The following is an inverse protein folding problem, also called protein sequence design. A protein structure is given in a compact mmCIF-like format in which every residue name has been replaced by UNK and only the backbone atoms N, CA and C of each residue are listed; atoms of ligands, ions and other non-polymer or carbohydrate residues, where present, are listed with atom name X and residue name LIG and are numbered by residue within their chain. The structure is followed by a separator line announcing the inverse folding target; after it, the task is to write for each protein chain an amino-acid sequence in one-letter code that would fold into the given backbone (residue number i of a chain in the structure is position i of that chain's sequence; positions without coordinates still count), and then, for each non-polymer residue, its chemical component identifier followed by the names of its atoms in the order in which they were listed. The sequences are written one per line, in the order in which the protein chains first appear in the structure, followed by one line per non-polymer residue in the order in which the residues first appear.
data_IF_859692397982
#
_entry.id   IF_859692397982
#
_cell.length_a   1.000
_cell.length_b   1.000
_cell.length_c   1.000
_cell.angle_alpha   90.00
_cell.angle_beta   90.00
_cell.angle_gamma   90.00
#
_symmetry.space_group_name_H-M   'P 1'
#
loop_
_entity.id
_entity.type
_entity.pdbx_description
1 polymer ?
#
# COMPACT_ATOMS: atom_id res chain seq x y z
N UNK A 1 -38.74 -87.05 19.21
CA UNK A 1 -39.10 -86.43 20.25
C UNK A 1 -38.27 -85.34 20.81
N UNK A 2 -38.97 -84.38 20.84
CA UNK A 2 -40.12 -83.53 21.16
C UNK A 2 -40.16 -81.95 20.50
N UNK A 3 -41.39 -82.35 20.15
CA UNK A 3 -42.53 -81.35 19.42
C UNK A 3 -42.18 -79.90 20.43
N UNK A 4 -42.25 -78.41 20.09
CA UNK A 4 -42.72 -77.16 20.88
C UNK A 4 -43.01 -76.17 20.09
N UNK A 5 -43.79 -75.80 19.88
CA UNK A 5 -44.74 -74.51 19.16
C UNK A 5 -44.36 -73.61 18.56
N UNK A 6 -44.97 -73.31 17.72
CA UNK A 6 -45.21 -71.90 16.87
C UNK A 6 -45.54 -70.77 18.21
N UNK A 7 -44.68 -69.47 17.75
CA UNK A 7 -45.47 -68.45 18.14
C UNK A 7 -45.33 -67.60 16.77
N UNK A 8 -46.05 -66.62 16.06
CA UNK A 8 -46.35 -66.29 15.35
C UNK A 8 -45.83 -64.56 15.58
N UNK A 9 -44.93 -63.65 15.23
CA UNK A 9 -45.17 -62.71 15.15
C UNK A 9 -44.87 -61.96 13.82
N UNK A 10 -45.80 -61.13 13.33
CA UNK A 10 -45.22 -60.86 12.17
C UNK A 10 -45.21 -59.22 12.70
N UNK A 11 -43.48 -59.01 11.91
CA UNK A 11 -43.37 -57.84 11.86
C UNK A 11 -42.73 -57.51 10.80
N UNK A 12 -43.16 -56.49 10.43
CA UNK A 12 -43.53 -55.50 9.21
C UNK A 12 -42.04 -55.18 8.67
N UNK A 13 -41.19 -55.51 7.99
CA UNK A 13 -39.83 -54.97 7.73
C UNK A 13 -39.97 -53.78 6.51
N UNK A 14 -40.44 -52.15 7.07
CA UNK A 14 -40.30 -50.93 6.65
C UNK A 14 -38.57 -50.66 6.35
N UNK A 15 -38.31 -50.82 5.38
CA UNK A 15 -36.77 -50.28 4.61
C UNK A 15 -36.44 -49.13 5.20
N UNK A 16 -35.31 -49.48 6.12
CA UNK A 16 -34.54 -47.98 6.11
C UNK A 16 -32.99 -47.92 5.65
N UNK A 17 -33.14 -47.59 4.23
CA UNK A 17 -32.25 -47.46 3.17
C UNK A 17 -31.92 -46.33 4.21
N UNK A 18 -30.31 -46.11 4.86
CA UNK A 18 -29.42 -44.85 4.82
C UNK A 18 -29.11 -44.55 3.33
N UNK A 19 -29.27 -43.71 3.07
CA UNK A 19 -28.50 -42.81 2.14
C UNK A 19 -27.59 -41.97 2.72
N UNK A 20 -26.49 -42.16 2.80
CA UNK A 20 -25.29 -41.62 3.27
C UNK A 20 -24.97 -40.66 2.46
N UNK A 21 -25.57 -39.39 2.35
CA UNK A 21 -25.29 -37.80 1.44
C UNK A 21 -23.71 -38.15 1.93
N UNK A 22 -23.16 -38.07 0.53
CA UNK A 22 -21.64 -37.34 0.57
C UNK A 22 -21.45 -36.10 1.36
N UNK A 23 -20.92 -36.26 2.73
CA UNK A 23 -20.92 -34.89 3.27
C UNK A 23 -20.10 -33.87 2.07
N UNK A 24 -20.95 -32.80 1.66
CA UNK A 24 -20.75 -31.66 1.40
C UNK A 24 -19.41 -31.09 1.75
N UNK A 25 -17.99 -31.39 0.74
CA UNK A 25 -17.07 -31.04 0.84
C UNK A 25 -16.94 -29.38 1.24
N UNK A 26 -16.98 -28.98 2.78
CA UNK A 26 -16.82 -27.87 3.12
C UNK A 26 -16.09 -27.12 1.89
N UNK A 27 -15.64 -26.26 1.08
CA UNK A 27 -14.83 -25.69 0.26
C UNK A 27 -13.75 -25.35 1.31
N UNK A 28 -12.68 -25.26 1.54
CA UNK A 28 -11.77 -24.42 2.13
C UNK A 28 -11.61 -22.61 1.71
N UNK A 29 -11.93 -22.13 2.81
CA UNK A 29 -11.78 -21.00 2.61
C UNK A 29 -10.26 -20.38 1.97
N UNK A 30 -10.41 -19.66 0.82
CA UNK A 30 -9.03 -19.25 0.24
C UNK A 30 -8.36 -18.20 0.75
N UNK A 31 -7.36 -17.71 0.20
CA UNK A 31 -6.38 -16.38 1.16
C UNK A 31 -7.66 -14.95 -0.60
N UNK A 32 -7.98 -15.90 -1.61
CA UNK A 32 -8.79 -14.68 -2.59
C UNK A 32 -10.02 -14.51 -1.72
N UNK A 33 -10.66 -15.36 -0.57
CA UNK A 33 -11.85 -15.08 0.16
C UNK A 33 -11.69 -14.48 1.04
N UNK A 34 -10.53 -14.24 2.02
CA UNK A 34 -10.37 -13.25 3.30
C UNK A 34 -10.30 -12.13 2.19
N UNK A 35 -8.94 -11.79 0.87
CA UNK A 35 -9.03 -10.27 0.40
C UNK A 35 -10.56 -9.71 0.14
N UNK A 36 -11.11 -10.18 -0.39
CA UNK A 36 -12.73 -9.92 -0.67
C UNK A 36 -13.19 -9.35 0.74
N UNK A 37 -13.20 -10.09 1.45
CA UNK A 37 -14.35 -9.88 2.88
C UNK A 37 -13.45 -8.72 3.57
N UNK A 38 -12.13 -8.58 3.37
CA UNK A 38 -11.41 -7.41 4.22
C UNK A 38 -11.77 -6.22 3.25
N UNK A 39 -11.72 -6.42 2.17
CA UNK A 39 -12.14 -5.04 1.63
C UNK A 39 -13.43 -4.54 1.62
N UNK A 40 -14.28 -5.95 1.66
CA UNK A 40 -15.64 -5.11 1.36
C UNK A 40 -16.02 -4.53 2.96
N UNK A 41 -15.58 -5.37 4.55
CA UNK A 41 -15.84 -5.20 5.67
C UNK A 41 -15.53 -3.68 5.79
N UNK A 42 -14.23 -3.22 5.38
CA UNK A 42 -13.43 -1.95 5.94
C UNK A 42 -14.80 -0.68 4.99
N UNK A 43 -15.35 -1.18 4.03
CA UNK A 43 -16.37 -0.34 3.28
C UNK A 43 -15.35 0.65 1.57
N UNK A 44 -14.36 -0.75 1.63
CA UNK A 44 -13.42 -0.44 0.13
C UNK A 44 -13.58 -0.70 -1.06
N UNK A 45 -14.64 -1.45 -1.11
CA UNK A 45 -15.14 -2.48 -2.08
C UNK A 45 -16.11 -1.15 -3.48
N UNK A 46 -16.48 0.11 -2.82
CA UNK A 46 -16.93 1.10 -3.53
C UNK A 46 -15.91 1.27 -4.44
N UNK A 47 -14.88 1.02 -3.91
CA UNK A 47 -13.69 1.48 -5.13
C UNK A 47 -13.57 0.67 -6.22
N UNK A 48 -14.08 -0.80 -6.38
CA UNK A 48 -13.68 -1.47 -7.27
C UNK A 48 -14.64 -1.45 -8.69
N UNK A 49 -14.20 -2.03 -9.68
CA UNK A 49 -15.26 -2.27 -10.96
C UNK A 49 -16.17 -3.23 -10.99
N UNK A 50 -17.18 -2.78 -11.65
CA UNK A 50 -18.12 -4.24 -11.68
C UNK A 50 -17.76 -5.30 -12.15
N UNK A 51 -16.82 -6.04 -12.13
CA UNK A 51 -15.97 -7.03 -12.38
C UNK A 51 -15.18 -7.40 -11.97
N UNK A 52 -14.28 -7.22 -10.65
CA UNK A 52 -13.47 -7.04 -9.53
C UNK A 52 -12.22 -8.36 -9.85
N UNK A 53 -11.27 -8.22 -10.29
CA UNK A 53 -9.82 -9.18 -10.49
C UNK A 53 -9.65 -9.03 -9.50
N UNK A 54 -8.45 -10.49 -9.45
CA UNK A 54 -8.09 -10.12 -7.87
C UNK A 54 -6.74 -9.45 -7.83
N UNK A 55 -5.79 -8.90 -9.10
CA UNK A 55 -5.20 -8.16 -9.19
C UNK A 55 -5.98 -6.39 -8.01
N UNK A 56 -7.26 -6.23 -8.55
CA UNK A 56 -7.79 -5.10 -7.61
C UNK A 56 -7.61 -5.07 -6.60
N UNK A 57 -8.25 -6.52 -5.72
CA UNK A 57 -8.10 -6.61 -4.05
C UNK A 57 -6.64 -6.15 -3.79
N UNK A 58 -6.06 -6.90 -4.33
CA UNK A 58 -4.18 -6.68 -3.74
C UNK A 58 -3.97 -5.10 -4.07
N UNK A 59 -4.25 -4.17 -5.04
CA UNK A 59 -3.82 -3.10 -5.82
C UNK A 59 -4.08 -2.10 -4.21
N UNK A 60 -5.32 -2.51 -3.74
CA UNK A 60 -6.27 -1.71 -2.64
C UNK A 60 -4.80 -2.28 -1.24
N UNK A 61 -4.66 -3.25 -0.85
CA UNK A 61 -4.40 -4.02 0.48
C UNK A 61 -2.84 -3.90 0.44
N UNK A 62 -2.14 -3.36 -0.99
CA UNK A 62 -0.85 -2.95 -0.91
C UNK A 62 -0.35 -1.98 -0.21
N UNK A 63 -1.52 -0.87 -0.23
CA UNK A 63 -1.45 0.37 -0.11
C UNK A 63 -1.00 1.60 -0.39
N UNK A 64 -0.51 1.02 -2.32
CA UNK A 64 0.15 1.82 -2.98
C UNK A 64 -1.24 2.70 -3.38
N UNK A 65 -0.53 4.39 -3.42
CA UNK A 65 -1.47 4.82 -3.83
C UNK A 65 -1.41 5.93 -5.23
N UNK A 66 -0.93 5.05 -5.89
CA UNK A 66 -0.34 5.27 -7.13
C UNK A 66 -2.12 5.28 -8.48
N UNK A 67 -2.61 5.74 -9.08
CA UNK A 67 -3.22 5.84 -9.92
C UNK A 67 -3.30 6.42 -11.05
N UNK A 68 -3.19 5.75 -12.28
CA UNK A 68 -3.04 6.26 -13.94
C UNK A 68 -4.46 6.23 -14.35
N UNK A 69 -5.21 7.08 -14.97
CA UNK A 69 -6.24 7.05 -15.29
C UNK A 69 -5.79 7.32 -17.46
N UNK A 70 -5.95 6.56 -18.11
CA UNK A 70 -5.85 6.94 -19.43
C UNK A 70 -7.09 7.36 -20.61
N UNK A 71 -6.96 8.77 -20.53
CA UNK A 71 -7.50 9.36 -20.98
C UNK A 71 -8.72 8.97 -21.78
N UNK A 72 -8.45 8.37 -23.22
CA UNK A 72 -8.95 7.45 -23.80
C UNK A 72 -9.87 6.24 -23.60
N UNK A 73 -9.19 5.75 -22.57
CA UNK A 73 -10.48 4.53 -21.27
C UNK A 73 -11.44 5.58 -20.74
N UNK A 74 -11.10 6.55 -19.90
CA UNK A 74 -11.76 7.00 -19.02
C UNK A 74 -12.83 8.10 -19.83
N UNK A 75 -12.90 8.87 -21.07
CA UNK A 75 -13.57 9.37 -22.02
C UNK A 75 -14.95 9.25 -22.08
N UNK A 76 -15.96 9.84 -21.83
CA UNK A 76 -17.51 9.33 -22.51
C UNK A 76 -17.80 9.76 -23.54
N UNK A 77 -18.29 8.09 -24.13
CA UNK A 77 -18.49 8.45 -25.57
C UNK A 77 -19.72 9.91 -26.21
N UNK A 78 -20.40 10.39 -25.25
CA UNK A 78 -20.55 11.64 -25.98
C UNK A 78 -19.53 13.10 -25.86
N UNK A 79 -18.28 12.96 -25.13
CA UNK A 79 -18.05 14.10 -25.46
C UNK A 79 -16.72 13.89 -27.00
N UNK A 80 -17.14 15.12 -27.26
CA UNK A 80 -16.98 15.77 -28.66
C UNK A 80 -15.33 16.10 -28.92
N UNK A 81 -14.64 14.97 -28.61
CA UNK A 81 -13.30 14.46 -28.44
C UNK A 81 -12.75 13.60 -29.67
N UNK A 82 -11.58 13.55 -30.17
CA UNK A 82 -10.86 12.65 -30.71
C UNK A 82 -9.69 11.64 -30.56
N UNK A 83 -10.46 10.05 -29.99
CA UNK A 83 -9.47 9.05 -30.01
C UNK A 83 -8.35 8.77 -30.73
N UNK A 84 -6.52 8.71 -30.88
CA UNK A 84 -5.54 9.24 -31.67
C UNK A 84 -4.69 8.29 -31.11
N UNK A 85 -3.86 7.21 -32.10
CA UNK A 85 -3.03 6.53 -31.40
C UNK A 85 -1.80 6.52 -32.35
N UNK A 86 -1.61 7.59 -32.73
CA UNK A 86 -0.02 8.00 -33.29
C UNK A 86 1.23 8.83 -32.92
N UNK A 87 2.43 8.33 -33.11
CA UNK A 87 3.65 8.86 -32.01
C UNK A 87 3.73 10.34 -32.83
N UNK A 88 3.17 10.82 -33.17
CA UNK A 88 3.92 12.03 -33.84
C UNK A 88 4.54 13.42 -33.07
N UNK A 89 3.46 13.28 -31.77
CA UNK A 89 4.13 14.27 -30.90
C UNK A 89 4.63 13.80 -29.64
N UNK A 90 5.42 12.48 -29.49
CA UNK A 90 6.29 11.68 -28.78
C UNK A 90 5.85 10.04 -27.92
N UNK A 91 6.31 9.72 -27.61
CA UNK A 91 5.60 8.44 -26.71
C UNK A 91 4.03 8.72 -25.68
N UNK A 92 3.29 8.00 -26.29
CA UNK A 92 1.86 7.87 -25.18
C UNK A 92 1.71 7.04 -24.33
N UNK A 93 1.15 6.81 -23.51
CA UNK A 93 0.63 5.93 -22.94
C UNK A 93 -0.52 4.76 -23.63
N UNK A 94 -1.31 3.68 -22.60
CA UNK A 94 -2.21 2.89 -23.33
C UNK A 94 -2.44 2.97 -24.59
N UNK A 95 -3.85 2.47 -25.56
CA UNK A 95 -3.66 2.69 -26.20
C UNK A 95 -4.13 3.79 -27.22
N UNK A 96 -4.16 4.96 -26.80
CA UNK A 96 -4.49 6.04 -27.69
C UNK A 96 -4.69 7.64 -26.73
N UNK A 97 -5.01 8.37 -27.48
CA UNK A 97 -4.91 10.14 -26.23
C UNK A 97 -5.82 10.49 -27.19
N UNK A 98 -6.61 11.78 -26.31
CA UNK A 98 -7.59 12.30 -26.57
C UNK A 98 -7.05 13.55 -27.32
N UNK A 99 -7.64 14.14 -28.21
CA UNK A 99 -7.32 15.15 -29.29
C UNK A 99 -8.46 16.21 -28.77
N UNK A 100 -8.35 17.40 -28.69
CA UNK A 100 -9.57 18.62 -28.69
C UNK A 100 -9.50 18.66 -30.09
N UNK A 101 -11.16 18.92 -30.83
CA UNK A 101 -10.91 19.01 -32.73
C UNK A 101 -10.77 20.47 -33.05
N UNK A 102 -11.39 21.46 -33.91
CA UNK A 102 -11.22 22.62 -34.28
C UNK A 102 -11.51 23.31 -33.70
N UNK A 103 -12.39 23.07 -32.53
CA UNK A 103 -12.71 24.53 -31.42
C UNK A 103 -12.65 23.51 -29.94
N UNK A 104 -12.79 24.70 -29.12
CA UNK A 104 -12.55 24.08 -27.68
C UNK A 104 -13.57 22.90 -27.39
N UNK A 105 -13.55 22.02 -26.30
CA UNK A 105 -14.17 20.84 -26.59
C UNK A 105 -13.98 20.09 -24.93
N UNK A 106 -14.74 19.39 -24.29
CA UNK A 106 -14.68 19.16 -22.90
C UNK A 106 -14.78 17.51 -22.91
N UNK A 107 -13.85 16.66 -22.53
CA UNK A 107 -13.49 15.38 -22.33
C UNK A 107 -13.97 15.59 -20.57
N UNK A 108 -14.80 14.30 -20.04
CA UNK A 108 -15.63 14.22 -18.97
C UNK A 108 -14.69 12.48 -18.63
N UNK A 109 -13.90 12.41 -17.85
CA UNK A 109 -12.77 11.75 -17.63
C UNK A 109 -13.29 10.94 -16.10
N UNK A 110 -14.18 10.06 -16.16
CA UNK A 110 -14.69 9.14 -15.23
C UNK A 110 -13.89 8.09 -14.74
N UNK A 111 -13.33 7.75 -13.46
CA UNK A 111 -13.16 6.74 -13.19
C UNK A 111 -13.13 6.67 -11.44
N UNK A 112 -12.99 5.16 -11.27
CA UNK A 112 -13.48 4.74 -10.07
C UNK A 112 -12.24 5.05 -8.93
N UNK A 113 -11.95 5.91 -7.95
CA UNK A 113 -10.79 5.77 -6.87
C UNK A 113 -10.94 5.12 -5.56
N UNK A 114 -10.20 4.73 -5.15
CA UNK A 114 -10.09 3.68 -4.20
C UNK A 114 -10.39 3.77 -3.05
N UNK A 115 -9.75 4.88 -2.56
CA UNK A 115 -9.43 5.24 -1.61
C UNK A 115 -9.60 7.01 -1.69
N UNK A 116 -9.92 7.23 -0.99
CA UNK A 116 -9.76 8.83 0.24
C UNK A 116 -8.42 9.17 0.22
N UNK A 117 -8.12 10.70 0.24
CA UNK A 117 -6.84 11.22 0.13
C UNK A 117 -6.59 12.59 -0.16
N UNK A 118 -5.77 13.14 0.11
CA UNK A 118 -4.67 14.18 -0.69
C UNK A 118 -3.74 13.69 -1.63
N UNK A 119 -4.30 13.70 -2.63
CA UNK A 119 -3.23 13.06 -4.14
C UNK A 119 -2.64 14.45 -5.16
N UNK A 120 -1.47 14.26 -5.33
CA UNK A 120 -0.91 14.46 -6.12
C UNK A 120 -0.53 14.15 -7.24
N UNK A 121 -1.62 15.29 -8.32
CA UNK A 121 -1.99 14.93 -9.85
C UNK A 121 -1.00 15.82 -10.66
N UNK A 122 -0.56 15.01 -12.01
CA UNK A 122 0.31 15.31 -12.54
C UNK A 122 -0.84 14.82 -14.40
N UNK A 123 -0.86 15.37 -15.59
CA UNK A 123 -1.41 15.88 -16.69
C UNK A 123 -0.28 15.09 -17.64
N UNK A 124 -0.50 13.95 -18.74
CA UNK A 124 0.32 14.11 -19.71
C UNK A 124 -0.39 14.93 -20.48
N UNK A 125 0.20 16.38 -20.77
CA UNK A 125 -0.51 17.36 -21.96
C UNK A 125 0.20 17.67 -23.39
N UNK A 126 -0.36 18.10 -24.26
CA UNK A 126 0.10 18.64 -25.58
C UNK A 126 -0.82 20.46 -25.68
N UNK A 127 0.04 21.03 -26.21
CA UNK A 127 -0.46 22.21 -26.31
C UNK A 127 -0.79 23.57 -24.98
N UNK A 128 -0.62 24.60 -24.84
CA UNK A 128 -1.19 25.74 -23.98
C UNK A 128 -2.53 25.77 -23.60
N UNK A 129 -3.47 25.90 -22.12
CA UNK A 129 -4.37 26.91 -22.45
C UNK A 129 -5.43 25.52 -21.71
N UNK A 130 -4.90 24.18 -21.10
CA UNK A 130 -6.05 23.57 -20.63
C UNK A 130 -7.19 24.55 -19.39
N UNK A 131 -7.81 23.66 -19.16
CA UNK A 131 -8.36 23.91 -17.97
C UNK A 131 -9.02 22.76 -17.21
N UNK A 132 -8.84 22.50 -15.98
CA UNK A 132 -8.77 20.95 -15.79
C UNK A 132 -9.69 20.99 -14.53
N UNK A 133 -10.81 20.55 -14.28
CA UNK A 133 -11.83 20.81 -13.03
C UNK A 133 -11.77 19.63 -12.04
N UNK A 134 -11.05 19.12 -10.77
CA UNK A 134 -11.03 18.64 -10.19
C UNK A 134 -11.47 18.71 -8.60
N UNK A 135 -12.13 17.81 -8.16
CA UNK A 135 -12.51 18.17 -6.87
C UNK A 135 -13.11 19.40 -6.58
N UNK A 136 -13.68 20.19 -7.77
CA UNK A 136 -14.66 20.93 -7.40
C UNK A 136 -13.85 21.92 -7.73
N UNK A 137 -12.75 22.24 -7.62
CA UNK A 137 -11.28 23.21 -8.44
C UNK A 137 -10.98 23.29 -9.56
N UNK A 138 -10.71 24.66 -10.34
CA UNK A 138 -10.40 24.27 -11.89
C UNK A 138 -8.61 24.95 -11.62
N UNK A 139 -8.00 24.28 -12.91
CA UNK A 139 -6.80 24.64 -12.68
C UNK A 139 -6.20 24.82 -14.05
N UNK A 140 -5.19 25.76 -14.16
CA UNK A 140 -4.87 26.32 -15.81
C UNK A 140 -3.61 25.24 -15.72
N UNK A 141 -3.37 24.60 -16.89
CA UNK A 141 -2.01 23.74 -16.94
C UNK A 141 -1.78 24.55 -18.84
N UNK A 142 -0.87 24.19 -18.96
CA UNK A 142 0.24 24.30 -20.19
C UNK A 142 1.33 23.59 -20.58
N UNK A 143 0.90 23.10 -22.21
CA UNK A 143 2.32 22.08 -21.95
C UNK A 143 2.71 22.29 -23.69
N UNK A 144 4.06 22.07 -23.64
CA UNK A 144 5.12 22.17 -25.14
C UNK A 144 3.88 21.93 -26.54
N UNK A 145 4.75 21.45 -27.59
CA UNK A 145 4.23 21.09 -28.88
C UNK A 145 4.38 19.44 -28.79
N UNK A 146 4.74 19.00 -27.43
CA UNK A 146 4.81 17.66 -27.75
C UNK A 146 4.12 17.06 -26.24
N UNK A 147 3.88 16.13 -25.91
CA UNK A 147 3.54 15.00 -24.86
C UNK A 147 4.31 15.63 -23.25
N UNK A 148 3.80 16.16 -22.30
CA UNK A 148 4.85 16.89 -21.25
C UNK A 148 4.33 16.66 -20.41
N UNK A 149 4.57 15.91 -19.12
CA UNK A 149 3.87 15.81 -17.41
C UNK A 149 3.62 17.09 -16.95
N UNK A 150 2.97 17.68 -16.39
CA UNK A 150 2.44 18.76 -16.11
C UNK A 150 1.75 18.36 -14.93
N UNK A 151 3.03 19.26 -13.42
CA UNK A 151 1.97 19.15 -12.05
C UNK A 151 0.77 20.05 -12.31
N UNK A 152 0.00 19.69 -11.78
CA UNK A 152 -1.83 19.93 -11.34
C UNK A 152 -1.33 20.58 -9.95
N UNK A 153 -1.07 20.06 -9.25
CA UNK A 153 -1.25 20.41 -7.75
C UNK A 153 -1.64 18.74 -6.89
N UNK A 154 -2.20 19.50 -5.57
CA UNK A 154 -2.67 18.31 -4.69
C UNK A 154 -3.87 18.55 -4.25
N UNK A 155 -4.69 17.82 -4.24
CA UNK A 155 -6.15 17.74 -4.55
C UNK A 155 -6.54 16.90 -3.13
N UNK A 156 -7.87 17.33 -2.10
CA UNK A 156 -8.24 15.98 -1.18
C UNK A 156 -9.48 15.76 -2.49
N UNK A 157 -9.60 14.37 -2.74
CA UNK A 157 -10.35 13.62 -3.29
C UNK A 157 -11.42 12.28 -2.30
N UNK A 158 -12.20 12.21 -2.52
CA UNK A 158 -13.28 11.08 -1.78
C UNK A 158 -13.08 9.61 -2.39
N UNK A 159 -13.16 8.85 -1.79
CA UNK A 159 -13.26 6.91 -2.40
C UNK A 159 -14.45 7.02 -3.21
N UNK A 160 -14.30 6.36 -3.91
CA UNK A 160 -15.90 6.19 -5.17
C UNK A 160 -15.69 6.78 -6.70
N UNK A 161 -16.54 6.73 -7.54
CA UNK A 161 -16.74 7.51 -8.56
C UNK A 161 -16.45 8.79 -8.84
N UNK A 162 -15.29 9.16 -9.50
CA UNK A 162 -14.66 10.54 -9.76
C UNK A 162 -14.94 10.77 -11.04
N UNK A 163 -14.98 12.17 -11.47
CA UNK A 163 -15.17 12.97 -12.61
C UNK A 163 -13.89 13.96 -12.60
N UNK A 164 -13.22 13.78 -13.57
CA UNK A 164 -12.39 15.10 -13.63
C UNK A 164 -13.13 15.67 -15.16
N UNK A 165 -13.11 17.06 -15.40
CA UNK A 165 -13.27 17.59 -16.56
C UNK A 165 -12.14 18.66 -17.43
N UNK A 166 -11.97 18.18 -18.69
CA UNK A 166 -11.05 18.74 -19.51
C UNK A 166 -11.14 19.95 -20.63
N UNK A 167 -11.28 20.92 -20.16
CA UNK A 167 -11.44 21.82 -21.53
C UNK A 167 -10.32 21.75 -22.21
N UNK A 168 -10.30 21.22 -23.39
CA UNK A 168 -8.95 21.15 -24.18
C UNK A 168 -9.15 22.14 -25.23
N UNK A 169 -8.50 22.91 -25.54
CA UNK A 169 -8.23 23.90 -26.63
C UNK A 169 -8.01 23.34 -27.88
N UNK A 170 -8.19 24.32 -29.20
CA UNK A 170 -8.57 23.68 -30.53
C UNK A 170 -6.99 22.62 -30.48
N UNK A 171 -7.22 21.46 -30.95
CA UNK A 171 -5.99 20.28 -31.71
C UNK A 171 -5.42 20.24 -30.24
N UNK A 172 -5.39 20.66 -28.69
CA UNK A 172 -4.87 20.28 -28.07
C UNK A 172 -4.84 19.11 -27.23
N UNK A 173 -4.19 18.37 -26.69
CA UNK A 173 -4.17 17.06 -26.28
C UNK A 173 -3.48 16.64 -24.62
N UNK A 174 -4.95 15.54 -24.00
CA UNK A 174 -3.99 14.88 -23.09
C UNK A 174 -4.05 13.27 -23.46
N UNK A 175 -3.10 12.66 -22.73
CA UNK A 175 -2.77 11.42 -23.08
C UNK A 175 -3.52 11.09 -21.34
N UNK A 176 -2.76 11.05 -20.24
CA UNK A 176 -3.04 10.37 -18.98
C UNK A 176 -3.30 11.26 -18.21
N UNK A 177 -4.09 11.28 -16.86
CA UNK A 177 -3.79 11.79 -15.87
C UNK A 177 -3.14 10.37 -14.55
N UNK A 178 -2.03 11.13 -13.65
CA UNK A 178 -1.73 10.48 -12.55
C UNK A 178 -1.66 10.94 -11.62
N UNK A 179 -2.19 9.97 -10.20
CA UNK A 179 -2.82 10.61 -9.21
C UNK A 179 -1.88 10.04 -7.95
N UNK A 180 -1.16 10.48 -7.65
CA UNK A 180 -0.02 10.21 -6.35
C UNK A 180 -0.52 10.77 -4.75
N UNK A 181 -0.73 9.77 -4.09
CA UNK A 181 -0.68 9.75 -2.66
C UNK A 181 0.38 9.66 -1.87
N UNK A 182 0.53 9.59 -0.45
CA UNK A 182 0.93 8.56 0.32
C UNK A 182 0.94 7.75 0.74
N UNK A 183 1.59 6.44 0.13
CA UNK A 183 1.44 5.20 0.13
C UNK A 183 1.05 4.87 1.64
N UNK A 184 0.09 3.65 2.26
CA UNK A 184 -0.26 3.60 3.43
C UNK A 184 0.04 1.89 3.90
N UNK A 185 -0.11 1.57 5.10
CA UNK A 185 1.07 0.11 5.19
C UNK A 185 0.82 -0.81 4.83
N UNK A 186 1.14 -1.75 3.80
CA UNK A 186 0.92 -3.42 3.25
C UNK A 186 -0.28 -3.89 4.01
N UNK A 187 -0.95 -4.11 3.92
CA UNK A 187 -2.08 -5.35 4.59
C UNK A 187 -1.66 -6.65 4.02
N UNK A 188 -0.75 -7.65 4.04
CA UNK A 188 -0.58 -9.16 2.97
C UNK A 188 0.01 -9.81 4.58
N UNK A 189 -0.33 -11.30 4.15
CA UNK A 189 0.90 -12.25 4.61
C UNK A 189 2.05 -12.50 4.64
N UNK A 190 2.52 -12.88 5.93
CA UNK A 190 4.33 -12.61 5.81
C UNK A 190 5.31 -12.86 4.76
N UNK A 191 4.24 -14.01 3.23
CA UNK A 191 4.94 -14.51 2.07
C UNK A 191 4.02 -13.76 1.00
N UNK A 192 3.36 -12.56 1.47
CA UNK A 192 2.60 -11.99 0.09
C UNK A 192 1.60 -12.81 0.48
N UNK A 193 0.10 -11.58 -0.65
CA UNK A 193 -0.56 -12.83 -1.22
C UNK A 193 -0.58 -14.22 -1.75
N UNK A 194 -1.62 -14.84 -1.92
CA UNK A 194 -1.61 -16.57 -2.95
C UNK A 194 -3.16 -16.15 -2.84
N UNK A 195 -3.30 -15.60 -4.16
CA UNK A 195 -5.01 -15.87 -3.96
C UNK A 195 -5.77 -17.20 -3.79
N UNK A 196 -5.27 -18.15 -4.19
CA UNK A 196 -5.64 -19.64 -5.01
C UNK A 196 -5.52 -20.64 -3.38
N UNK A 197 -4.28 -20.21 -2.98
CA UNK A 197 -3.78 -20.83 -1.87
C UNK A 197 -4.91 -21.16 -0.69
N UNK A 198 -5.22 -22.27 0.01
CA UNK A 198 -5.77 -22.53 1.75
C UNK A 198 -5.46 -21.01 2.31
N UNK A 199 -6.46 -20.58 3.06
CA UNK A 199 -6.42 -19.57 4.35
C UNK A 199 -5.74 -19.87 5.58
N UNK A 200 -5.24 -19.35 5.91
CA UNK A 200 -4.52 -19.81 7.16
C UNK A 200 -4.77 -18.92 8.65
N UNK A 201 -4.78 -19.30 9.81
CA UNK A 201 -4.76 -18.38 10.91
C UNK A 201 -3.51 -17.58 10.84
N UNK A 202 -2.64 -17.71 10.64
CA UNK A 202 -1.14 -16.65 10.42
C UNK A 202 -1.73 -15.71 8.95
N UNK A 203 -2.49 -15.72 8.00
CA UNK A 203 -2.79 -14.72 7.50
C UNK A 203 -3.70 -13.73 7.80
N UNK A 204 -4.68 -14.36 8.53
CA UNK A 204 -5.48 -13.22 9.48
C UNK A 204 -4.80 -13.01 10.94
N UNK A 205 -3.56 -13.46 11.35
CA UNK A 205 -3.35 -12.62 12.34
C UNK A 205 -2.27 -11.61 12.15
N UNK A 206 -1.51 -12.00 11.26
CA UNK A 206 -0.58 -11.17 10.44
C UNK A 206 -1.53 -9.98 9.36
N UNK A 207 -2.53 -9.83 9.21
CA UNK A 207 -3.27 -8.94 8.17
C UNK A 207 -4.31 -8.39 8.73
N UNK A 208 -4.81 -8.60 10.11
CA UNK A 208 -5.21 -7.91 11.10
C UNK A 208 -4.29 -7.05 11.98
N UNK A 209 -3.10 -7.44 12.20
CA UNK A 209 -1.96 -6.51 12.97
C UNK A 209 -1.82 -5.24 12.07
N UNK A 210 -1.66 -5.75 11.04
CA UNK A 210 -1.05 -4.68 9.74
C UNK A 210 -1.74 -3.85 9.38
N UNK A 211 -3.02 -4.09 9.42
CA UNK A 211 -4.47 -2.92 8.93
C UNK A 211 -4.13 -2.26 10.43
N UNK A 212 -4.30 -2.57 11.61
CA UNK A 212 -3.91 -1.89 12.85
C UNK A 212 -3.44 -1.07 12.39
N UNK A 213 -2.37 -1.07 11.53
CA UNK A 213 -0.60 -0.42 11.82
C UNK A 213 -0.06 -1.05 13.66
N UNK A 214 -0.25 -2.40 14.12
CA UNK A 214 0.15 -2.32 15.27
C UNK A 214 1.48 -3.43 15.52
N UNK A 215 2.24 -3.54 14.13
CA UNK A 215 3.85 -4.46 14.40
C UNK A 215 4.39 -3.70 14.98
N UNK A 216 4.23 -2.46 15.60
CA UNK A 216 5.23 -1.61 16.51
C UNK A 216 5.09 -2.03 17.97
N UNK A 217 4.04 -2.76 18.24
CA UNK A 217 3.53 -3.65 19.49
C UNK A 217 4.23 -5.28 19.49
N UNK A 218 4.83 -5.53 18.58
CA UNK A 218 5.18 -6.57 18.71
C UNK A 218 6.75 -7.32 19.65
N UNK A 219 6.76 -8.18 20.71
CA UNK A 219 7.84 -8.02 21.72
C UNK A 219 9.22 -7.66 20.91
N UNK A 220 9.99 -6.98 21.92
CA UNK A 220 11.40 -6.81 21.06
C UNK A 220 12.04 -8.12 21.27
N UNK A 221 13.27 -8.40 20.43
CA UNK A 221 14.17 -9.33 20.70
C UNK A 221 15.44 -8.45 21.27
N UNK A 222 16.68 -9.48 21.90
CA UNK A 222 17.75 -8.94 22.18
C UNK A 222 18.54 -8.33 20.87
N UNK A 223 18.47 -8.51 19.80
CA UNK A 223 19.32 -8.47 18.54
C UNK A 223 19.16 -6.70 18.00
N UNK A 224 19.84 -6.02 18.14
CA UNK A 224 20.03 -4.55 17.62
C UNK A 224 20.96 -4.54 16.34
N UNK A 225 20.91 -3.39 15.24
CA UNK A 225 22.18 -3.41 14.23
C UNK A 225 21.80 -1.73 14.35
N UNK A 226 23.12 -1.56 14.40
CA UNK A 226 23.31 0.14 14.75
C UNK A 226 24.43 0.79 13.40
N UNK A 227 23.97 1.32 12.48
CA UNK A 227 24.29 1.76 11.35
C UNK A 227 24.97 3.34 11.42
N UNK A 228 26.39 3.31 11.66
CA UNK A 228 26.94 5.11 12.09
C UNK A 228 26.72 6.02 10.50
N UNK A 229 26.32 6.68 10.30
CA UNK A 229 25.35 7.64 9.25
C UNK A 229 27.55 8.15 8.37
N UNK A 230 28.51 8.10 8.90
CA UNK A 230 29.64 8.87 8.78
C UNK A 230 30.38 7.45 8.26
N UNK A 231 29.84 6.60 8.26
CA UNK A 231 30.19 5.14 7.51
C UNK A 231 29.97 4.81 6.25
N UNK A 232 28.55 5.80 5.99
CA UNK A 232 28.05 5.45 4.45
C UNK A 232 29.65 5.95 3.67
N UNK A 233 29.42 4.58 2.42
CA UNK A 233 29.95 4.66 1.33
C UNK A 233 29.57 6.12 0.13
N UNK A 234 28.33 6.64 0.63
CA UNK A 234 27.93 7.34 -0.47
C UNK A 234 26.93 8.59 0.40
N UNK A 235 27.70 9.44 0.66
CA UNK A 235 26.99 10.69 1.60
C UNK A 235 26.38 11.71 0.52
N UNK A 236 26.43 11.52 -1.26
CA UNK A 236 25.33 12.27 -1.76
C UNK A 236 25.17 13.66 -1.10
N UNK A 237 26.19 14.33 -0.83
CA UNK A 237 26.46 15.97 -0.57
C UNK A 237 26.66 16.63 0.89
N UNK A 238 26.35 15.27 1.71
CA UNK A 238 26.31 15.55 3.14
C UNK A 238 27.70 15.58 3.70
N UNK A 239 28.31 16.30 4.57
CA UNK A 239 29.44 16.36 4.66
C UNK A 239 29.59 15.79 6.59
N UNK A 240 30.73 15.25 6.83
CA UNK A 240 31.30 14.68 7.96
C UNK A 240 31.97 15.69 8.89
N UNK A 241 30.71 15.84 10.24
CA UNK A 241 30.90 17.21 11.22
C UNK A 241 30.98 15.93 12.20
N UNK A 242 31.74 16.96 13.31
CA UNK A 242 32.44 16.34 14.56
C UNK A 242 31.98 16.97 15.77
N UNK A 243 31.14 18.24 15.63
CA UNK A 243 31.15 18.72 16.73
C UNK A 243 30.09 18.71 17.48
N UNK A 244 29.87 18.73 18.84
CA UNK A 244 29.10 18.58 20.10
C UNK A 244 27.97 19.05 20.28
N UNK A 245 27.88 20.92 19.83
CA UNK A 245 26.99 21.54 20.31
C UNK A 245 25.54 21.46 19.91
N UNK A 246 25.34 20.47 19.11
CA UNK A 246 24.36 19.91 18.64
C UNK A 246 23.69 18.26 19.54
N UNK A 247 24.56 17.67 20.25
CA UNK A 247 24.38 16.68 21.24
C UNK A 247 25.48 16.08 20.81
N UNK A 248 25.75 14.62 21.34
CA UNK A 248 27.06 14.14 21.39
C UNK A 248 26.61 12.74 20.12
N UNK A 249 27.83 12.68 19.39
CA UNK A 249 27.62 11.55 17.76
C UNK A 249 27.98 10.59 18.74
N UNK A 250 27.78 9.42 17.94
CA UNK A 250 28.04 8.47 18.44
C UNK A 250 29.06 7.40 18.66
N UNK A 251 29.30 7.70 17.78
CA UNK A 251 31.13 7.26 17.11
C UNK A 251 31.54 8.32 16.95
N UNK A 252 31.45 9.55 17.65
CA UNK A 252 32.65 10.84 17.47
C UNK A 252 32.04 11.30 16.26
N UNK A 253 31.45 11.13 14.87
CA UNK A 253 31.62 11.83 13.93
C UNK A 253 29.82 11.39 13.47
N UNK A 254 29.02 12.60 12.83
CA UNK A 254 27.83 12.55 12.02
C UNK A 254 27.74 12.68 10.82
N UNK A 255 27.00 12.82 9.77
CA UNK A 255 26.72 13.22 8.43
C UNK A 255 25.44 14.95 8.80
N UNK A 256 25.94 15.24 8.03
CA UNK A 256 25.14 16.99 7.96
C UNK A 256 24.95 17.71 6.07
N UNK A 257 24.08 17.81 5.98
CA UNK A 257 23.77 18.66 4.63
C UNK A 257 24.42 19.77 4.93
N UNK A 258 24.89 20.23 3.65
CA UNK A 258 25.24 21.70 3.76
C UNK A 258 23.94 22.35 3.51
N UNK A 259 23.94 23.92 2.68
CA UNK A 259 22.99 24.55 1.96
C UNK A 259 21.82 23.96 0.73
N UNK A 260 22.55 22.69 0.55
CA UNK A 260 21.62 21.57 -0.18
C UNK A 260 20.86 20.61 0.34
N UNK A 261 19.88 20.03 -0.33
CA UNK A 261 19.63 19.05 0.29
C UNK A 261 20.77 17.64 0.04
N UNK A 262 20.78 16.68 0.73
CA UNK A 262 21.83 15.71 0.80
C UNK A 262 20.98 14.05 0.89
N UNK A 263 21.69 13.21 -0.05
CA UNK A 263 20.90 12.20 -0.33
C UNK A 263 21.90 10.93 0.64
N UNK A 264 22.22 10.01 1.68
CA UNK A 264 22.75 9.28 2.33
C UNK A 264 22.20 7.67 2.25
N UNK A 265 23.28 7.14 1.55
CA UNK A 265 22.90 5.27 1.73
C UNK A 265 23.37 5.38 2.24
N UNK A 266 23.01 4.55 3.22
CA UNK A 266 23.30 3.41 4.43
C UNK A 266 23.73 1.99 4.13
N UNK A 267 24.58 0.95 3.59
CA UNK A 267 24.47 -0.37 3.27
C UNK A 267 24.62 -1.11 4.72
N UNK A 268 23.72 -2.12 5.31
CA UNK A 268 24.04 -3.47 6.07
C UNK A 268 23.52 -4.78 6.01
N UNK A 269 23.75 -5.36 6.53
CA UNK A 269 23.08 -6.42 6.41
C UNK A 269 22.41 -7.01 7.50
N UNK A 270 21.22 -8.19 7.23
CA UNK A 270 20.31 -8.87 8.55
C UNK A 270 20.73 -9.67 8.36
N UNK A 271 20.57 -10.97 9.50
CA UNK A 271 21.16 -12.77 9.68
C UNK A 271 19.60 -13.06 9.28
N UNK A 272 18.38 -12.37 9.61
CA UNK A 272 17.35 -13.31 10.04
C UNK A 272 15.82 -12.59 9.01
N UNK A 273 14.80 -13.25 8.69
CA UNK A 273 14.42 -12.28 7.88
C UNK A 273 13.63 -12.13 9.19
N UNK A 274 12.34 -10.82 8.64
CA UNK A 274 11.42 -10.64 10.17
C UNK A 274 11.15 -8.82 10.27
N UNK A 275 10.43 -8.90 10.81
CA UNK A 275 10.00 -7.33 11.29
C UNK A 275 11.22 -6.87 12.54
N UNK A 276 11.61 -5.35 11.83
CA UNK A 276 12.48 -4.50 12.58
C UNK A 276 11.87 -3.05 12.97
N UNK A 277 11.49 -2.58 14.32
CA UNK A 277 11.45 -1.24 14.50
C UNK A 277 12.97 -0.40 14.39
N UNK A 278 12.50 0.72 13.54
CA UNK A 278 13.37 1.62 12.75
C UNK A 278 13.22 2.35 13.78
N UNK A 279 14.49 3.65 13.96
CA UNK A 279 15.29 4.60 14.69
C UNK A 279 16.03 5.14 13.87
N UNK A 280 16.11 6.60 14.41
CA UNK A 280 16.73 7.68 13.30
C UNK A 280 17.00 8.66 14.46
N UNK A 281 18.61 8.51 14.38
CA UNK A 281 19.34 9.86 15.53
C UNK A 281 19.80 10.96 14.66
N UNK A 282 19.04 11.90 14.48
CA UNK A 282 19.70 12.93 13.47
C UNK A 282 18.51 14.49 14.18
N UNK A 283 19.02 15.68 13.42
CA UNK A 283 18.92 17.25 14.31
C UNK A 283 17.91 17.66 12.63
N UNK A 284 17.72 18.50 13.23
CA UNK A 284 17.22 19.29 11.78
C UNK A 284 15.93 20.09 12.17
N UNK A 285 14.93 20.89 11.36
CA UNK A 285 14.27 22.07 12.01
C UNK A 285 12.95 21.30 10.62
N UNK A 286 13.38 20.66 9.39
CA UNK A 286 12.68 19.81 8.85
C UNK A 286 12.44 18.20 8.78
N UNK A 287 11.23 17.13 8.39
CA UNK A 287 11.56 16.22 8.76
C UNK A 287 12.19 15.55 7.29
N UNK A 288 13.10 14.85 7.62
CA UNK A 288 13.62 13.84 6.43
C UNK A 288 13.01 12.98 6.11
N UNK A 289 13.29 12.18 4.76
CA UNK A 289 12.65 11.37 4.32
C UNK A 289 13.42 9.69 4.50
N UNK A 290 13.10 9.03 4.62
CA UNK A 290 13.41 7.36 5.00
C UNK A 290 13.26 6.52 3.83
N UNK A 291 13.58 5.43 3.30
CA UNK A 291 13.11 4.35 2.82
C UNK A 291 14.14 3.32 2.57
N UNK A 292 13.70 2.09 2.88
CA UNK A 292 14.42 0.71 2.82
C UNK A 292 14.29 0.25 0.88
N UNK A 293 15.26 -0.68 0.65
CA UNK A 293 15.45 -1.17 -0.68
C UNK A 293 14.56 -0.06 -1.84
N UNK A 294 14.42 1.02 -2.15
CA UNK A 294 13.82 2.13 -3.19
C UNK A 294 12.14 1.63 -2.46
N UNK A 295 11.76 1.11 -1.23
CA UNK A 295 10.64 0.55 -1.07
C UNK A 295 9.91 2.04 -0.56
N UNK A 296 8.94 2.35 0.44
CA UNK A 296 7.97 3.09 0.83
C UNK A 296 9.15 4.20 1.38
N UNK A 297 9.09 5.28 1.46
CA UNK A 297 9.33 6.19 2.05
C UNK A 297 8.45 6.98 3.22
N UNK A 298 9.11 7.40 4.19
CA UNK A 298 8.44 7.92 5.38
C UNK A 298 9.46 8.82 5.67
N UNK A 299 8.86 10.06 5.77
CA UNK A 299 8.84 11.43 6.63
C UNK A 299 8.54 11.49 8.21
N UNK A 300 10.06 12.08 8.91
CA UNK A 300 10.43 11.73 9.76
C UNK A 300 10.49 13.25 10.46
N UNK A 301 9.72 13.79 10.98
CA UNK A 301 10.60 14.91 12.21
C UNK A 301 11.70 14.83 12.81
N UNK A 302 12.34 15.58 13.22
CA UNK A 302 13.80 15.89 13.51
C UNK A 302 13.72 16.71 14.65
N UNK A 303 14.52 16.37 15.91
CA UNK A 303 14.73 17.82 17.01
C UNK A 303 15.72 18.45 16.65
N UNK A 304 15.50 19.65 17.26
CA UNK A 304 17.07 20.70 17.17
C UNK A 304 18.22 19.88 17.31
N UNK A 305 18.46 18.77 18.30
CA UNK A 305 19.51 18.27 18.56
C UNK A 305 19.61 16.70 18.71
N UNK A 306 21.07 16.28 18.22
CA UNK A 306 20.51 15.00 18.39
C UNK A 306 20.48 14.00 19.00
N UNK A 307 19.10 13.18 18.61
CA UNK A 307 18.10 12.62 19.76
C UNK A 307 17.35 11.31 18.12
N UNK A 308 17.43 10.37 19.27
CA UNK A 308 16.76 9.26 18.95
C UNK A 308 15.48 9.52 18.11
N UNK A 309 14.78 9.07 17.53
CA UNK A 309 13.60 8.94 17.10
C UNK A 309 13.14 7.97 16.24
N UNK A 310 11.82 7.17 16.93
CA UNK A 310 11.58 5.73 16.51
C UNK A 310 10.39 6.97 15.18
N UNK A 311 10.64 5.79 13.94
CA UNK A 311 10.09 5.77 12.74
C UNK A 311 9.03 5.02 12.26
N UNK A 312 8.99 3.79 12.81
CA UNK A 312 8.06 2.87 12.57
C UNK A 312 8.81 1.21 12.60
N UNK A 313 8.05 0.49 12.14
CA UNK A 313 8.63 -0.89 11.28
C UNK A 313 8.81 -1.50 9.69
N UNK A 314 9.60 -1.85 9.94
CA UNK A 314 9.93 -2.34 8.47
C UNK A 314 10.24 -4.23 8.41
N UNK A 315 9.62 -4.24 7.07
CA UNK A 315 9.99 -6.31 7.29
C UNK A 315 11.40 -6.35 6.34
N UNK A 316 12.35 -6.86 6.52
CA UNK A 316 13.36 -7.41 5.60
C UNK A 316 13.73 -8.57 5.63
N UNK A 317 14.27 -9.11 4.36
CA UNK A 317 14.83 -10.63 4.64
C UNK A 317 16.03 -10.65 4.79
N UNK A 318 16.52 -12.23 5.23
CA UNK A 318 18.14 -12.37 5.54
C UNK A 318 18.87 -12.13 3.93
N UNK A 319 19.70 -10.78 4.44
CA UNK A 319 20.86 -10.82 3.16
C UNK A 319 21.39 -9.16 3.48
N UNK A 320 21.42 -8.36 2.50
CA UNK A 320 22.31 -7.19 2.30
C UNK A 320 20.83 -6.26 1.96
N UNK A 321 20.64 -4.72 2.72
CA UNK A 321 20.26 -3.94 2.47
C UNK A 321 20.62 -2.54 2.23
N UNK A 322 19.75 -1.85 1.53
CA UNK A 322 20.18 -0.38 2.12
C UNK A 322 19.04 0.23 2.70
N UNK A 323 19.20 1.40 3.58
CA UNK A 323 18.59 2.57 3.34
C UNK A 323 19.09 3.76 3.01
N UNK A 324 18.42 4.61 2.10
CA UNK A 324 18.37 5.99 1.51
C UNK A 324 17.39 7.19 2.27
N UNK A 325 18.11 7.96 2.95
CA UNK A 325 17.83 9.18 3.83
C UNK A 325 18.29 10.60 3.07
N UNK A 326 17.28 10.80 2.77
CA UNK A 326 17.03 12.07 2.04
C UNK A 326 16.76 13.76 3.54
N UNK A 327 17.87 14.01 3.23
CA UNK A 327 18.42 15.10 4.59
C UNK A 327 17.89 16.49 3.52
N UNK A 328 16.82 17.17 3.92
CA UNK A 328 16.83 18.88 4.14
C UNK A 328 18.59 19.59 4.01
N UNK A 329 18.33 20.99 3.49
CA UNK A 329 19.17 21.48 3.96
C UNK A 329 19.45 21.64 5.38
N UNK A 330 20.80 21.64 5.98
CA UNK A 330 21.17 22.02 7.29
C UNK A 330 20.59 20.67 8.27
N UNK A 331 19.98 20.13 8.01
CA UNK A 331 19.69 18.85 8.68
C UNK A 331 21.31 18.17 8.77
N UNK A 332 21.32 16.61 9.50
CA UNK A 332 21.73 15.82 10.10
C UNK A 332 21.36 14.47 10.41
N UNK A 333 21.97 13.44 9.96
CA UNK A 333 22.12 12.06 10.80
C UNK A 333 23.16 11.55 11.29
N UNK A 334 22.94 11.05 12.45
CA UNK A 334 24.24 10.26 13.46
C UNK A 334 24.06 8.83 13.31
N UNK A 335 22.59 8.22 13.28
CA UNK A 335 23.05 6.53 13.37
C UNK A 335 21.18 6.12 12.79
N UNK A 336 21.61 5.07 12.09
CA UNK A 336 19.56 4.51 11.85
C UNK A 336 20.46 3.10 12.86
N UNK A 337 19.05 2.53 13.63
CA UNK A 337 19.10 2.18 14.74
C UNK A 337 17.69 0.81 13.96
N UNK A 338 18.09 -0.41 14.27
CA UNK A 338 17.10 -1.89 13.49
C UNK A 338 17.15 -2.49 15.18
N UNK A 339 16.11 -2.74 15.64
CA UNK A 339 15.86 -3.62 16.29
C UNK A 339 14.79 -4.76 15.99
N UNK A 340 15.21 -5.89 16.17
CA UNK A 340 14.47 -6.79 15.56
C UNK A 340 13.54 -7.19 16.62
N UNK A 341 12.00 -7.63 15.86
CA UNK A 341 10.81 -7.80 16.71
C UNK A 341 10.55 -9.62 16.36
N UNK A 342 9.74 -9.86 17.25
CA UNK A 342 9.70 -11.35 17.43
C UNK A 342 8.26 -11.52 16.15
N UNK A 343 8.71 -11.96 15.35
CA UNK A 343 7.83 -11.77 14.70
C UNK A 343 7.52 -13.04 13.64
N UNK A 344 7.52 -14.01 14.27
CA UNK A 344 6.84 -15.47 13.82
C UNK A 344 5.54 -15.56 13.92
N UNK A 345 4.26 -16.61 13.24
CA UNK A 345 3.20 -16.57 13.23
C UNK A 345 2.74 -16.34 14.45
N UNK A 346 3.11 -16.96 15.23
CA UNK A 346 2.23 -16.74 16.85
C UNK A 346 2.75 -15.85 17.50
N UNK A 347 3.71 -14.91 17.04
CA UNK A 347 3.41 -13.77 18.13
C UNK A 347 2.30 -12.66 17.40
N UNK A 348 2.02 -12.77 16.08
CA UNK A 348 1.16 -11.80 15.61
C UNK A 348 0.10 -12.42 16.05
N UNK A 349 -0.25 -14.13 16.17
CA UNK A 349 -1.24 -14.52 16.80
C UNK A 349 -1.89 -13.78 18.35
N UNK A 350 -0.61 -14.15 18.79
CA UNK A 350 -0.49 -13.47 20.32
C UNK A 350 -0.97 -11.89 20.75
N UNK A 351 -0.68 -11.11 19.50
CA UNK A 351 -1.17 -10.27 19.45
C UNK A 351 -2.31 -9.35 18.75
N UNK A 352 -3.05 -10.18 17.99
CA UNK A 352 -4.32 -10.17 17.39
C UNK A 352 -5.28 -10.93 18.21
N UNK A 353 -4.61 -11.73 19.66
CA UNK A 353 -5.41 -12.54 20.74
C UNK A 353 -6.01 -13.70 19.94
N UNK A 354 -5.45 -14.41 19.29
CA UNK A 354 -5.87 -15.67 18.59
C UNK A 354 -5.02 -16.96 19.61
N UNK A 355 -5.71 -17.31 19.91
CA UNK A 355 -5.58 -18.79 20.89
C UNK A 355 -5.00 -19.74 20.70
N UNK A 356 -5.28 -20.18 19.00
CA UNK A 356 -4.37 -21.21 18.64
C UNK A 356 -4.49 -20.94 17.06
N UNK A 357 -3.11 -21.53 16.66
CA UNK A 357 -2.49 -21.15 15.13
C UNK A 357 -2.72 -22.54 14.46
N UNK A 358 -3.00 -23.78 14.92
CA UNK A 358 -3.12 -25.45 13.98
C UNK A 358 -4.19 -25.38 13.55
N UNK A 359 -4.84 -25.51 12.21
CA UNK A 359 -6.19 -25.71 11.71
C UNK A 359 -6.19 -24.92 10.91
N UNK A 360 -7.37 -25.00 9.79
CA UNK A 360 -8.10 -24.00 8.96
C UNK A 360 -9.30 -22.85 9.95
N UNK A 361 -9.08 -21.70 9.57
CA UNK A 361 -9.94 -20.68 10.40
C UNK A 361 -11.66 -21.42 9.45
N UNK A 362 -12.31 -21.29 10.56
CA UNK A 362 -14.16 -21.40 10.61
C UNK A 362 -14.63 -19.92 9.78
N UNK A 363 -15.60 -20.12 9.23
CA UNK A 363 -16.56 -18.48 8.48
C UNK A 363 -16.67 -17.53 10.25
N UNK A 364 -17.31 -18.52 10.91
CA UNK A 364 -17.57 -18.12 12.48
C UNK A 364 -16.34 -17.16 12.97
N UNK A 365 -14.69 -17.88 13.10
CA UNK A 365 -14.02 -16.79 13.58
C UNK A 365 -13.37 -15.68 12.31
N UNK A 366 -14.00 -16.16 11.17
CA UNK A 366 -13.74 -14.83 10.19
C UNK A 366 -14.37 -13.72 10.12
N UNK A 367 -15.58 -14.23 10.82
CA UNK A 367 -17.18 -13.44 10.64
C UNK A 367 -16.87 -12.50 11.99
N UNK A 368 -16.54 -12.80 12.97
CA UNK A 368 -15.89 -12.45 14.33
C UNK A 368 -14.45 -11.32 13.80
N UNK A 369 -13.35 -12.04 13.38
CA UNK A 369 -12.85 -10.69 13.30
C UNK A 369 -12.85 -9.80 11.99
N UNK A 370 -13.51 -9.93 11.00
CA UNK A 370 -13.83 -8.97 10.24
C UNK A 370 -14.68 -7.95 11.26
N UNK A 371 -15.78 -8.50 11.76
CA UNK A 371 -16.55 -7.32 12.67
C UNK A 371 -15.85 -6.10 13.68
N UNK A 372 -14.75 -6.68 14.21
CA UNK A 372 -14.36 -6.50 14.91
C UNK A 372 -13.17 -5.09 14.43
N UNK A 373 -12.75 -5.93 13.10
CA UNK A 373 -11.49 -5.01 12.20
C UNK A 373 -12.54 -3.72 11.23
N UNK A 374 -13.73 -4.12 11.24
CA UNK A 374 -14.66 -2.72 10.58
C UNK A 374 -15.05 -1.38 11.64
N UNK A 375 -15.03 -2.32 12.99
CA UNK A 375 -15.39 -1.43 14.33
C UNK A 375 -14.27 -0.46 14.55
N UNK A 376 -12.94 -0.97 14.02
CA UNK A 376 -11.98 -0.08 14.39
C UNK A 376 -11.18 0.83 13.48
N UNK A 377 -11.18 0.32 12.52
CA UNK A 377 -9.98 0.28 11.08
C UNK A 377 -10.95 1.12 10.42
N UNK A 378 -12.55 1.57 10.31
CA UNK A 378 -13.55 2.32 9.88
C UNK A 378 -12.90 4.05 9.66
N UNK A 379 -11.74 3.96 11.10
CA UNK A 379 -11.87 5.56 11.62
C UNK A 379 -10.57 6.40 10.84
N UNK A 380 -10.12 5.47 10.30
CA UNK A 380 -8.65 5.24 9.54
C UNK A 380 -8.43 6.43 8.14
#
# INVERSE_FOLDING_TARGET
MRVGKRVVSIFVLLGLVCLVAPASSVQALTQRDWMVALVDALGWSFGLPDEPQESDYQEILSGERVFRVEAEEAHQPEDLVAVKTFENFGPFSGEGWLAGIATETRAHLQFLLPRDGSYHITASLRLPGHRIRIGGREVEASAGNRFETVPLGTFSLEAGPQEIVVDLPPSAAIDYLELRAAPLPKIEPLNGWRPQAPLSRSDLAVTAVRLLAAENCLPPMPQKISIEAETSSSPGGAQIETSRYLGVPSEGAWLRAGTTPARVRLHFRVERDGVYRVALTGVGSESATLSFNGGRSRSQPLNSFLAEKEVGTVYLERGSHYADIELPAGNGVDKLVLHALHSDPSDYARLAGMSAMDGKPDASEIDLLLSLLASVGASR
#
